data_IF_215652478801
#
_entry.id   IF_215652478801
#
_cell.length_a   1.000
_cell.length_b   1.000
_cell.length_c   1.000
_cell.angle_alpha   90.00
_cell.angle_beta   90.00
_cell.angle_gamma   90.00
#
_symmetry.space_group_name_H-M   'P 1'
#
loop_
_entity.id
_entity.type
_entity.pdbx_description
1 polymer ?
#
# COMPACT_ATOMS: atom_id res chain seq x y z
N UNK A 1 0.32 -23.64 -7.27
CA UNK A 1 1.04 -22.61 -6.38
C UNK A 1 -0.69 -21.42 -5.45
N UNK A 2 -1.74 -22.29 -5.08
CA UNK A 2 -2.74 -21.51 -4.56
C UNK A 2 -2.68 -21.52 -3.46
N UNK A 3 -2.62 -20.63 -2.10
CA UNK A 3 -2.95 -21.00 -0.64
C UNK A 3 -1.37 -20.61 -0.43
N UNK A 4 -0.30 -19.66 -1.17
CA UNK A 4 0.60 -19.58 -0.44
C UNK A 4 0.48 -17.02 -0.29
N UNK A 5 1.82 -17.01 0.83
CA UNK A 5 1.40 -15.89 0.57
C UNK A 5 1.68 -14.54 0.27
N UNK A 6 2.43 -15.30 -0.99
CA UNK A 6 2.38 -14.09 -2.64
C UNK A 6 1.63 -14.42 -3.25
N UNK A 7 0.61 -15.54 -3.70
CA UNK A 7 -0.64 -15.46 -3.67
C UNK A 7 -1.98 -14.71 -3.42
N UNK A 8 -2.00 -14.75 -1.79
CA UNK A 8 -3.11 -13.63 -1.11
C UNK A 8 -2.75 -12.18 -1.13
N UNK A 9 -1.53 -12.13 -1.14
CA UNK A 9 -0.24 -10.67 -1.40
C UNK A 9 -1.32 -10.35 -2.33
N UNK A 10 -1.25 -10.81 -3.43
CA UNK A 10 -1.89 -9.98 -5.27
C UNK A 10 -3.57 -10.56 -5.15
N UNK A 11 -4.19 -11.13 -4.20
CA UNK A 11 -5.30 -11.68 -4.40
C UNK A 11 -6.40 -10.51 -4.55
N UNK A 12 -6.44 -9.54 -3.89
CA UNK A 12 -7.47 -8.54 -4.00
C UNK A 12 -7.23 -7.59 -5.44
N UNK A 13 -6.22 -7.62 -6.11
CA UNK A 13 -6.27 -7.05 -7.37
C UNK A 13 -6.79 -8.36 -8.40
N UNK A 14 -6.77 -9.15 -8.55
CA UNK A 14 -7.30 -10.29 -8.76
C UNK A 14 -8.86 -10.06 -8.97
N UNK A 15 -9.56 -10.13 -7.93
CA UNK A 15 -10.62 -10.22 -7.43
C UNK A 15 -11.59 -9.10 -7.34
N UNK A 16 -11.07 -8.09 -7.27
CA UNK A 16 -11.91 -6.25 -7.32
C UNK A 16 -12.53 -6.18 -8.08
N UNK A 17 -12.28 -6.82 -9.56
CA UNK A 17 -12.84 -6.69 -10.89
C UNK A 17 -14.14 -7.74 -11.29
N UNK A 18 -14.07 -8.67 -10.18
CA UNK A 18 -15.59 -10.05 -9.95
C UNK A 18 -16.39 -9.28 -8.90
N UNK A 19 -17.70 -9.72 -9.02
CA UNK A 19 -18.79 -9.71 -8.34
C UNK A 19 -18.73 -10.84 -7.44
N UNK A 20 -18.59 -10.73 -6.22
CA UNK A 20 -19.20 -9.74 -5.00
C UNK A 20 -17.87 -8.94 -4.19
N UNK A 21 -17.10 -8.94 -5.02
CA UNK A 21 -15.01 -8.21 -4.15
C UNK A 21 -15.20 -7.22 -4.78
N UNK A 22 -16.23 -6.48 -5.37
CA UNK A 22 -16.27 -5.31 -6.04
C UNK A 22 -16.33 -3.96 -5.62
N UNK A 23 -16.42 -3.60 -3.95
CA UNK A 23 -16.01 -2.87 -3.10
C UNK A 23 -14.84 -2.87 -2.14
N UNK A 24 -14.11 -4.08 -2.95
CA UNK A 24 -12.71 -3.97 -2.25
C UNK A 24 -11.85 -3.21 -3.36
N UNK A 25 -12.61 -2.60 -4.39
CA UNK A 25 -11.72 -2.17 -5.39
C UNK A 25 -11.21 -0.42 -4.68
N UNK A 26 -11.68 0.25 -3.41
CA UNK A 26 -11.60 1.27 -3.07
C UNK A 26 -10.54 1.21 -1.91
N UNK A 27 -9.84 -0.16 -1.81
CA UNK A 27 -9.59 -0.34 -0.18
C UNK A 27 -7.49 -0.70 -0.54
N UNK A 28 -7.06 -0.33 -1.72
CA UNK A 28 -5.43 0.03 -2.48
C UNK A 28 -5.13 1.50 -1.60
N UNK A 29 -6.13 2.49 -0.83
CA UNK A 29 -4.73 3.46 -0.91
C UNK A 29 -5.71 3.85 0.63
N UNK A 30 -5.49 4.96 1.01
CA UNK A 30 -5.94 6.31 2.02
C UNK A 30 -5.68 7.15 1.38
N UNK A 31 -6.26 8.25 2.35
CA UNK A 31 -6.48 10.01 1.67
C UNK A 31 -5.28 10.57 2.94
N UNK A 32 -4.73 11.76 2.63
CA UNK A 32 -4.19 12.48 3.88
C UNK A 32 -4.22 14.13 2.67
N UNK A 33 -4.39 14.98 3.92
CA UNK A 33 -3.21 16.45 3.69
C UNK A 33 -2.22 16.35 3.26
N UNK A 34 -1.58 17.52 2.72
CA UNK A 34 -0.37 17.66 2.69
C UNK A 34 0.70 17.79 3.59
N UNK A 35 0.16 18.22 4.72
CA UNK A 35 0.38 18.04 5.91
C UNK A 35 0.76 16.84 6.91
N UNK A 36 0.11 15.82 6.28
CA UNK A 36 0.80 14.58 6.98
C UNK A 36 -0.59 14.04 7.82
N UNK A 37 -1.71 15.13 7.93
CA UNK A 37 -3.03 14.17 8.25
C UNK A 37 -3.70 13.22 7.59
N UNK A 38 -3.41 12.70 8.38
CA UNK A 38 -4.18 11.07 7.48
C UNK A 38 -5.78 10.82 7.67
N UNK A 39 -7.05 11.21 6.93
CA UNK A 39 -8.36 10.89 6.91
C UNK A 39 -8.29 9.73 7.20
N UNK A 40 -8.76 8.96 8.07
CA UNK A 40 -9.30 7.60 8.62
C UNK A 40 -11.11 7.89 8.47
N UNK A 41 -12.12 8.84 8.62
CA UNK A 41 -12.81 8.21 8.52
C UNK A 41 -13.55 8.39 6.98
N UNK A 42 -12.91 8.89 6.05
CA UNK A 42 -13.47 8.85 4.68
C UNK A 42 -13.84 7.76 4.18
N UNK A 43 -14.75 7.08 4.33
CA UNK A 43 -16.06 6.52 4.15
C UNK A 43 -15.41 4.40 4.58
N UNK A 44 -16.97 4.28 5.22
CA UNK A 44 -17.34 2.49 4.56
C UNK A 44 -17.01 3.00 2.90
N UNK A 45 -15.78 1.44 3.12
CA UNK A 45 -15.30 0.95 1.98
C UNK A 45 -14.09 1.87 1.17
N UNK A 46 -12.90 2.30 2.20
CA UNK A 46 -11.85 2.98 1.60
C UNK A 46 -11.16 2.07 2.69
N UNK A 47 -10.15 1.85 2.42
CA UNK A 47 -8.87 0.76 2.82
C UNK A 47 -8.89 1.03 4.80
N UNK A 48 -8.58 1.98 4.88
CA UNK A 48 -8.18 2.44 6.33
C UNK A 48 -9.01 2.14 7.08
N UNK A 49 -10.56 2.42 7.22
CA UNK A 49 -12.02 2.25 7.72
C UNK A 49 -11.62 0.78 7.88
N UNK A 50 -11.45 -0.02 6.38
CA UNK A 50 -11.95 -1.43 6.93
C UNK A 50 -10.62 -2.23 7.65
N UNK A 51 -9.33 -1.77 7.82
CA UNK A 51 -8.29 -2.04 8.42
C UNK A 51 -8.29 -1.91 9.62
N UNK A 52 -9.03 -0.94 10.84
CA UNK A 52 -9.38 -0.71 11.92
C UNK A 52 -10.96 -1.49 11.89
N UNK A 53 -11.81 -1.94 11.40
CA UNK A 53 -12.38 -2.56 11.51
C UNK A 53 -12.25 -4.05 11.85
N UNK A 54 -11.42 -4.88 10.66
CA UNK A 54 -10.98 -6.06 10.63
C UNK A 54 -10.19 -6.53 11.99
N UNK A 55 -9.27 -5.18 12.43
CA UNK A 55 -8.12 -5.17 13.63
C UNK A 55 -9.40 -5.33 14.76
N UNK A 56 -10.12 -4.73 15.02
CA UNK A 56 -11.30 -4.96 16.32
C UNK A 56 -11.96 -6.35 15.89
N UNK A 57 -12.65 -6.50 14.93
CA UNK A 57 -12.59 -7.57 14.97
C UNK A 57 -12.13 -9.36 14.99
N UNK A 58 -10.81 -9.09 14.18
CA UNK A 58 -9.65 -9.89 14.85
C UNK A 58 -9.15 -10.00 17.02
N UNK A 59 -8.70 -9.17 16.55
CA UNK A 59 -7.76 -8.51 18.13
C UNK A 59 -8.97 -9.42 19.41
N UNK A 60 -7.93 -8.93 20.30
CA UNK A 60 -8.75 -9.31 21.65
C UNK A 60 -9.20 -10.34 21.88
N UNK A 61 -8.90 -11.40 21.06
CA UNK A 61 -9.62 -13.09 21.01
C UNK A 61 -11.17 -12.84 20.27
N UNK A 62 -11.74 -12.08 19.63
CA UNK A 62 -12.70 -11.59 19.32
C UNK A 62 -13.28 -12.53 18.12
N UNK A 63 -12.12 -12.88 17.35
CA UNK A 63 -12.09 -13.99 16.42
C UNK A 63 -12.51 -15.06 16.19
N UNK A 64 -12.84 -15.42 17.95
CA UNK A 64 -13.47 -16.97 18.27
C UNK A 64 -14.44 -17.21 17.78
N UNK A 65 -15.31 -15.89 17.82
CA UNK A 65 -16.85 -15.53 17.93
C UNK A 65 -17.13 -15.01 16.13
N UNK A 66 -15.99 -15.57 15.25
CA UNK A 66 -16.38 -15.02 13.34
C UNK A 66 -16.10 -17.00 13.00
N UNK A 67 -16.90 -16.89 12.17
CA UNK A 67 -16.87 -17.92 11.37
C UNK A 67 -15.12 -18.24 10.77
N UNK A 68 -14.56 -19.60 10.60
CA UNK A 68 -13.28 -19.79 9.84
C UNK A 68 -13.43 -19.04 8.43
N UNK A 69 -14.56 -18.85 7.99
CA UNK A 69 -14.51 -18.36 6.58
C UNK A 69 -14.29 -16.78 6.01
N UNK A 70 -14.91 -16.06 7.57
CA UNK A 70 -14.89 -14.63 7.94
C UNK A 70 -13.16 -14.52 8.59
N UNK A 71 -13.09 -15.10 8.90
CA UNK A 71 -11.60 -15.29 9.95
C UNK A 71 -10.31 -15.26 8.63
N UNK A 72 -10.49 -16.31 8.12
CA UNK A 72 -9.95 -16.44 6.65
C UNK A 72 -10.10 -14.65 5.62
N UNK A 73 -11.22 -14.45 5.38
CA UNK A 73 -11.43 -13.94 4.52
C UNK A 73 -10.47 -12.17 4.82
N UNK A 74 -10.84 -11.75 6.58
CA UNK A 74 -10.08 -11.02 7.14
C UNK A 74 -8.60 -10.88 6.97
N UNK A 75 -8.00 -12.10 7.12
CA UNK A 75 -6.57 -12.11 7.28
C UNK A 75 -5.97 -12.26 5.49
N UNK A 76 -6.62 -12.71 4.62
CA UNK A 76 -6.45 -12.01 3.02
C UNK A 76 -6.22 -10.67 2.84
N UNK A 77 -7.76 -9.89 3.50
CA UNK A 77 -7.42 -8.44 3.14
C UNK A 77 -6.32 -8.08 3.64
N UNK A 78 -5.50 -8.35 5.00
CA UNK A 78 -4.29 -7.72 5.84
C UNK A 78 -3.43 -8.13 4.97
N UNK A 79 -3.26 -9.44 4.86
CA UNK A 79 -1.99 -9.68 3.51
C UNK A 79 -1.89 -8.68 2.67
N UNK A 80 -2.57 -8.03 2.22
CA UNK A 80 -3.01 -7.34 0.74
C UNK A 80 -2.58 -6.00 1.29
N UNK A 81 -3.74 -5.27 2.18
CA UNK A 81 -3.54 -3.53 2.43
C UNK A 81 -2.88 -3.39 3.18
N UNK A 82 -2.18 -3.79 4.23
CA UNK A 82 -1.01 -3.49 5.08
C UNK A 82 0.12 -3.32 4.41
N UNK A 83 0.74 -4.68 3.71
CA UNK A 83 1.55 -3.66 2.12
C UNK A 83 1.46 -2.32 1.36
N UNK A 84 -0.08 -2.67 0.99
CA UNK A 84 -0.18 -1.27 0.16
C UNK A 84 -0.44 -0.04 0.50
N UNK A 85 -1.05 0.29 2.17
CA UNK A 85 -0.55 1.40 2.86
C UNK A 85 0.63 1.95 3.49
N UNK A 86 1.70 1.19 2.88
CA UNK A 86 3.15 1.01 3.05
C UNK A 86 3.36 1.73 1.67
N UNK A 87 2.67 1.70 0.67
CA UNK A 87 2.91 2.19 -0.76
C UNK A 87 3.08 3.57 -1.14
N UNK A 88 4.54 4.15 -1.22
CA UNK A 88 4.21 5.96 -0.93
C UNK A 88 3.28 6.58 -2.07
N UNK A 89 2.81 5.87 -2.99
CA UNK A 89 2.15 6.36 -4.26
C UNK A 89 0.43 5.80 -4.19
N UNK A 90 -0.14 4.82 -3.00
CA UNK A 90 -1.18 4.80 -2.89
C UNK A 90 -1.64 5.74 -1.59
N UNK A 91 -0.84 6.93 -0.96
CA UNK A 91 -1.46 8.23 -0.68
C UNK A 91 -2.37 8.77 -1.61
N UNK A 92 -3.46 9.10 -1.49
CA UNK A 92 -4.53 10.04 -2.05
C UNK A 92 -4.18 11.32 -1.12
N UNK A 93 -3.93 12.26 -2.14
CA UNK A 93 -4.30 14.07 -1.98
C UNK A 93 -5.61 14.58 -2.35
N UNK A 94 -6.23 15.28 -1.89
CA UNK A 94 -6.93 16.36 -2.80
C UNK A 94 -6.01 17.22 -3.32
N UNK A 95 -6.44 17.80 -4.66
CA UNK A 95 -6.03 18.48 -5.48
C UNK A 95 -5.58 20.04 -4.90
N UNK A 96 -6.80 20.64 -3.90
CA UNK A 96 -6.48 21.71 -2.97
C UNK A 96 -5.06 21.65 -2.41
N UNK A 97 -5.21 20.11 -1.49
CA UNK A 97 -3.53 20.48 -0.87
C UNK A 97 -2.43 20.50 -1.55
N UNK A 98 -2.45 18.82 -2.13
CA UNK A 98 -1.39 18.75 -2.87
C UNK A 98 -1.99 18.78 -4.75
N UNK A 99 -1.80 19.82 -5.89
CA UNK A 99 -2.39 19.73 -7.17
C UNK A 99 -1.44 19.45 -8.14
N UNK A 100 -0.45 18.99 -7.53
CA UNK A 100 0.57 18.16 -8.31
C UNK A 100 0.59 16.53 -8.53
N UNK A 101 -0.15 16.10 -6.96
CA UNK A 101 -0.63 14.81 -7.44
C UNK A 101 -0.99 13.95 -8.44
N UNK A 102 -0.79 13.14 -8.89
CA UNK A 102 -1.13 12.20 -9.94
C UNK A 102 -1.16 12.60 -11.48
N UNK A 103 0.17 13.24 -11.36
CA UNK A 103 0.65 13.74 -12.34
C UNK A 103 1.15 12.25 -13.82
N UNK A 104 1.80 12.92 -14.78
CA UNK A 104 3.10 11.26 -15.69
C UNK A 104 3.85 12.26 -15.45
N UNK A 105 4.78 11.38 -15.85
CA UNK A 105 6.64 11.49 -16.09
C UNK A 105 7.12 10.75 -16.97
N UNK A 106 8.35 10.63 -17.58
CA UNK A 106 9.17 10.16 -18.49
C UNK A 106 10.12 9.41 -17.84
N UNK A 107 10.06 8.00 -18.48
CA UNK A 107 11.16 7.77 -17.99
C UNK A 107 12.02 6.75 -19.55
N UNK A 108 13.06 7.53 -20.18
CA UNK A 108 14.04 7.16 -21.53
C UNK A 108 12.78 7.26 -22.44
N UNK A 109 11.95 8.96 -22.22
CA UNK A 109 11.21 8.61 -23.63
C UNK A 109 9.70 8.39 -23.44
N UNK A 110 9.46 7.57 -22.75
CA UNK A 110 8.06 6.53 -22.37
C UNK A 110 7.16 7.80 -21.23
N UNK A 111 6.21 7.91 -21.31
CA UNK A 111 5.12 8.40 -20.44
C UNK A 111 4.67 7.29 -19.68
N UNK A 112 4.33 7.67 -18.25
CA UNK A 112 3.98 6.40 -17.49
C UNK A 112 3.02 7.74 -16.28
N UNK A 113 2.38 7.35 -15.91
CA UNK A 113 1.36 7.71 -14.81
C UNK A 113 2.29 7.82 -13.56
N UNK A 114 2.69 8.53 -12.74
CA UNK A 114 3.20 8.52 -11.51
C UNK A 114 2.86 7.50 -10.66
N UNK A 115 1.70 6.86 -10.34
CA UNK A 115 1.37 5.63 -9.51
C UNK A 115 1.69 4.67 -10.06
N UNK A 116 1.57 4.09 -11.58
CA UNK A 116 2.02 2.69 -12.07
C UNK A 116 3.61 2.66 -12.11
N UNK A 117 4.44 4.21 -12.15
CA UNK A 117 5.70 4.52 -12.42
C UNK A 117 6.28 3.58 -11.08
N UNK A 118 5.73 3.73 -9.74
CA UNK A 118 6.58 3.43 -8.51
C UNK A 118 6.19 2.07 -8.65
N UNK A 119 4.65 1.79 -8.59
CA UNK A 119 3.94 0.45 -8.06
C UNK A 119 4.87 -0.86 -9.18
N UNK A 120 5.26 -0.52 -10.47
CA UNK A 120 5.74 -1.30 -11.39
C UNK A 120 7.28 -1.40 -10.84
N UNK A 121 7.42 0.10 -10.21
CA UNK A 121 9.58 0.18 -10.40
C UNK A 121 10.04 -1.15 -10.49
N UNK A 122 10.25 -1.85 -9.05
CA UNK A 122 10.85 -2.68 -8.84
C UNK A 122 10.84 -3.93 -10.34
N UNK A 123 9.98 -4.08 -10.52
CA UNK A 123 9.55 -5.15 -11.92
C UNK A 123 10.53 -4.45 -13.29
N UNK A 124 10.75 -3.02 -13.33
CA UNK A 124 11.03 -2.31 -14.60
C UNK A 124 12.88 -1.98 -14.37
N UNK A 125 12.68 -1.69 -13.20
CA UNK A 125 14.61 -1.38 -12.65
C UNK A 125 15.34 -2.57 -12.25
N UNK A 126 14.95 -3.84 -11.81
CA UNK A 126 15.64 -4.79 -11.40
C UNK A 126 15.03 -5.98 -12.28
N UNK A 127 14.77 -6.02 -13.72
CA UNK A 127 14.09 -7.40 -14.35
C UNK A 127 14.65 -8.15 -14.36
N UNK A 128 14.48 -9.67 -14.04
CA UNK A 128 15.14 -10.77 -14.05
C UNK A 128 15.97 -10.93 -12.53
N UNK A 129 15.16 -9.88 -11.53
CA UNK A 129 15.71 -10.37 -10.17
C UNK A 129 14.51 -11.38 -10.01
N UNK A 130 14.79 -12.70 -9.37
CA UNK A 130 14.21 -13.60 -8.43
C UNK A 130 13.72 -12.47 -7.37
N UNK A 131 12.59 -13.39 -6.50
CA UNK A 131 11.87 -12.85 -5.54
C UNK A 131 12.79 -12.97 -4.18
N UNK A 132 13.81 -13.83 -4.32
CA UNK A 132 15.05 -14.11 -3.35
C UNK A 132 15.64 -12.92 -3.69
N UNK A 133 16.27 -12.48 -4.59
CA UNK A 133 16.84 -11.30 -4.19
C UNK A 133 16.31 -10.15 -4.33
N UNK A 134 15.33 -10.18 -4.67
CA UNK A 134 14.50 -9.13 -3.89
C UNK A 134 14.37 -9.03 -2.30
N UNK A 135 13.89 -9.80 -1.83
CA UNK A 135 14.03 -9.99 -0.19
C UNK A 135 15.49 -9.99 0.40
N UNK A 136 16.53 -10.60 -0.37
CA UNK A 136 18.35 -10.33 0.37
C UNK A 136 18.19 -8.55 0.28
N UNK A 137 17.70 -7.86 -0.47
CA UNK A 137 17.98 -6.29 -0.59
C UNK A 137 17.37 -5.76 0.25
N UNK A 138 16.27 -6.07 0.82
CA UNK A 138 14.93 -4.90 0.99
C UNK A 138 14.45 -5.90 2.52
N UNK A 139 14.72 -7.07 2.45
CA UNK A 139 14.72 -7.53 4.37
C UNK A 139 15.97 -7.67 4.87
N UNK A 140 16.58 -6.26 4.82
CA UNK A 140 17.71 -6.35 5.90
C UNK A 140 18.17 -5.75 7.48
N UNK A 141 16.55 -5.69 7.73
CA UNK A 141 16.51 -5.45 9.41
C UNK A 141 16.86 -6.85 10.43
N UNK A 142 17.42 -6.38 11.44
CA UNK A 142 17.43 -7.24 12.56
C UNK A 142 15.97 -7.73 13.32
N UNK A 143 16.03 -8.95 14.05
CA UNK A 143 14.38 -9.30 14.20
C UNK A 143 14.99 -8.09 15.37
N UNK A 144 15.44 -7.86 16.01
CA UNK A 144 15.22 -6.35 17.29
C UNK A 144 14.99 -5.03 16.57
N UNK A 145 15.63 -5.02 15.29
CA UNK A 145 14.74 -3.79 14.83
C UNK A 145 12.96 -3.84 14.53
N UNK A 146 12.85 -5.17 14.20
CA UNK A 146 11.36 -5.01 13.48
C UNK A 146 11.03 -5.80 14.93
N UNK A 147 11.06 -6.16 16.08
CA UNK A 147 10.37 -5.94 17.25
C UNK A 147 9.65 -4.28 17.46
N UNK A 148 10.95 -3.65 17.15
CA UNK A 148 10.92 -2.04 17.95
C UNK A 148 10.12 -1.62 16.91
N UNK A 149 10.16 -1.81 15.03
CA UNK A 149 9.37 -1.13 14.43
C UNK A 149 7.95 -1.66 15.19
N UNK A 150 7.22 -2.84 15.09
CA UNK A 150 6.46 -3.22 15.40
C UNK A 150 5.75 -3.25 16.51
N UNK A 151 5.87 -3.14 17.73
CA UNK A 151 5.83 -1.92 18.65
C UNK A 151 5.52 -0.67 18.56
N UNK A 152 6.26 0.02 18.07
CA UNK A 152 5.58 1.60 17.81
C UNK A 152 4.65 1.49 16.92
N UNK A 153 4.31 0.50 16.06
CA UNK A 153 3.21 0.66 15.07
C UNK A 153 2.06 0.52 15.23
N UNK A 154 1.37 2.03 14.61
CA UNK A 154 -0.07 1.93 14.36
C UNK A 154 -0.35 2.63 13.31
N UNK A 155 -1.89 2.18 12.87
CA UNK A 155 -2.09 3.08 11.38
C UNK A 155 -1.53 4.29 11.46
N UNK A 156 -1.87 5.13 12.82
CA UNK A 156 -2.02 6.67 12.44
C UNK A 156 -0.38 6.69 12.69
N UNK A 157 0.44 6.20 12.80
CA UNK A 157 2.11 6.49 12.69
C UNK A 157 2.68 5.93 11.27
N UNK A 158 2.04 4.99 10.85
CA UNK A 158 2.46 4.34 9.92
C UNK A 158 2.00 5.43 8.62
N UNK A 159 0.67 5.39 8.76
CA UNK A 159 0.14 6.70 7.41
C UNK A 159 0.77 8.21 7.58
N UNK A 160 1.07 8.40 9.34
CA UNK A 160 1.98 9.70 8.72
C UNK A 160 3.70 9.63 7.93
N UNK A 161 3.68 8.82 8.38
CA UNK A 161 5.22 8.32 8.12
C UNK A 161 5.47 7.84 6.30
N UNK A 162 4.26 6.75 6.05
CA UNK A 162 4.05 6.88 4.44
C UNK A 162 3.40 8.37 3.57
N UNK A 163 3.40 9.05 4.74
CA UNK A 163 2.95 10.54 3.67
C UNK A 163 4.07 10.80 3.26
N UNK A 164 5.48 11.03 4.40
CA UNK A 164 6.80 11.97 4.58
C UNK A 164 7.17 11.27 3.27
N UNK A 165 7.12 9.70 2.92
CA UNK A 165 7.75 8.97 1.55
C UNK A 165 7.13 9.39 0.69
N UNK A 166 5.49 9.55 0.38
CA UNK A 166 5.10 9.92 -0.58
C UNK A 166 5.08 11.43 -0.97
N UNK A 167 5.86 12.17 0.04
CA UNK A 167 6.28 13.69 -0.49
C UNK A 167 7.85 13.17 -1.27
N UNK A 168 8.72 12.61 -0.56
CA UNK A 168 10.02 12.09 -1.06
C UNK A 168 9.85 11.89 -2.62
N UNK A 169 9.14 10.68 -2.44
CA UNK A 169 8.58 10.26 -4.01
C UNK A 169 8.36 10.87 -5.34
N UNK A 170 7.58 12.13 -4.60
CA UNK A 170 7.65 13.48 -5.61
C UNK A 170 8.67 14.00 -5.52
N UNK A 171 9.04 14.29 -4.80
CA UNK A 171 10.59 15.23 -4.99
C UNK A 171 11.54 14.74 -5.97
N UNK A 172 11.30 13.67 -6.16
CA UNK A 172 12.62 12.76 -6.62
C UNK A 172 11.94 12.13 -8.12
N UNK A 173 10.72 12.40 -8.13
CA UNK A 173 10.11 11.62 -9.78
C UNK A 173 9.62 13.18 -10.41
N UNK A 174 9.88 14.72 -10.64
CA UNK A 174 9.00 15.52 -10.76
C UNK A 174 8.07 15.69 -12.33
N UNK A 175 6.85 15.93 -12.13
CA UNK A 175 6.12 16.08 -13.12
C UNK A 175 6.44 16.74 -14.58
N UNK A 176 6.04 15.95 -15.51
CA UNK A 176 6.89 16.29 -17.17
C UNK A 176 8.39 16.22 -17.18
N UNK A 177 8.96 15.43 -16.16
CA UNK A 177 10.50 15.27 -16.47
C UNK A 177 10.55 14.08 -16.85
N UNK A 178 12.12 13.98 -17.58
CA UNK A 178 12.48 12.65 -17.49
C UNK A 178 13.46 11.97 -16.84
N UNK A 179 12.99 11.32 -15.98
CA UNK A 179 13.81 10.56 -14.47
C UNK A 179 14.86 10.24 -14.81
N UNK A 180 15.20 9.99 -16.11
CA UNK A 180 16.72 8.70 -16.47
C UNK A 180 17.64 10.20 -17.19
N UNK A 181 16.97 11.48 -17.02
CA UNK A 181 18.01 12.31 -17.38
C UNK A 181 18.21 12.93 -15.56
N UNK A 182 17.67 12.65 -15.24
CA UNK A 182 18.11 13.75 -12.98
C UNK A 182 18.86 12.83 -13.04
#
# INVERSE_FOLDING_TARGET
>A
LKHTLPYYASWMDHWRAVPPFHPTNNWHGFSATADGQVNWEQGEGKSMGQLYKIMEELGNGNYKNLSDSLVRHHLIILIHSVPDMHCPVHVGFSKSDFPEYRYSLKNKGKSYKMHGFWDGSPAFQRKGWSYEKYAEVVDNITPKQEKKIVKKGNFDYWGRDIVKQAHRAYAITPAGKDIAKL
#
